data_IF_547934088390
#
_entry.id   IF_547934088390
#
_cell.length_a   1.000
_cell.length_b   1.000
_cell.length_c   1.000
_cell.angle_alpha   90.00
_cell.angle_beta   90.00
_cell.angle_gamma   90.00
#
_symmetry.space_group_name_H-M   'P 1'
#
loop_
_entity.id
_entity.type
_entity.pdbx_description
1 polymer ?
#
# COMPACT_ATOMS: atom_id res chain seq x y z
N UNK A 1 1.89 -43.03 -3.70
CA UNK A 1 2.24 -42.58 -2.38
C UNK A 1 1.92 -40.75 -2.31
N UNK A 2 0.76 -39.82 -1.98
CA UNK A 2 0.75 -38.47 -1.87
C UNK A 2 0.85 -38.20 -0.52
N UNK A 3 1.79 -37.11 -0.31
CA UNK A 3 2.35 -36.34 0.82
C UNK A 3 2.03 -34.80 0.56
N UNK A 4 1.84 -34.41 1.90
CA UNK A 4 1.78 -32.53 2.09
C UNK A 4 2.44 -32.19 2.99
N UNK A 5 3.16 -31.13 2.57
CA UNK A 5 3.51 -30.41 3.76
C UNK A 5 3.00 -29.15 3.91
N UNK A 6 2.43 -29.19 5.71
CA UNK A 6 1.94 -28.55 5.83
C UNK A 6 3.32 -27.51 6.92
N UNK A 7 3.03 -26.62 6.69
CA UNK A 7 3.63 -25.24 7.37
C UNK A 7 3.24 -24.03 7.71
N UNK A 8 2.76 -23.07 8.74
CA UNK A 8 1.95 -21.73 8.99
C UNK A 8 2.30 -21.46 10.28
N UNK A 9 4.20 -21.07 10.19
CA UNK A 9 4.47 -20.52 11.83
C UNK A 9 4.05 -19.10 12.46
N UNK A 10 3.57 -18.71 11.40
CA UNK A 10 2.83 -17.50 11.98
C UNK A 10 0.98 -17.01 11.98
N UNK A 11 0.74 -18.47 12.38
CA UNK A 11 -0.62 -18.72 11.80
C UNK A 11 -1.22 -20.02 12.37
N UNK A 12 -1.50 -20.08 13.75
CA UNK A 12 -1.73 -21.69 14.31
C UNK A 12 -2.95 -22.02 13.93
N UNK A 13 -4.26 -20.81 13.88
CA UNK A 13 -5.57 -21.61 13.50
C UNK A 13 -5.65 -22.35 11.98
N UNK A 14 -4.65 -21.38 11.30
CA UNK A 14 -4.48 -22.00 9.79
C UNK A 14 -3.76 -23.34 9.78
N UNK A 15 -3.14 -23.32 10.32
CA UNK A 15 -2.63 -24.82 10.58
C UNK A 15 -3.14 -25.96 10.72
N UNK A 16 -4.04 -25.61 11.82
CA UNK A 16 -4.47 -26.85 12.72
C UNK A 16 -6.23 -27.34 11.98
N UNK A 17 -6.50 -25.71 10.81
CA UNK A 17 -7.64 -26.04 9.91
C UNK A 17 -7.45 -26.81 8.94
N UNK A 18 -6.11 -26.48 8.08
CA UNK A 18 -5.82 -26.91 7.17
C UNK A 18 -5.57 -28.75 7.14
N UNK A 19 -4.56 -28.67 8.19
CA UNK A 19 -4.60 -30.11 8.50
C UNK A 19 -5.98 -31.12 8.63
N UNK A 20 -7.01 -30.57 9.47
CA UNK A 20 -8.42 -31.07 9.89
C UNK A 20 -9.24 -31.20 8.38
N UNK A 21 -8.75 -30.20 7.00
CA UNK A 21 -9.51 -30.45 6.33
C UNK A 21 -8.80 -31.63 5.70
N UNK A 22 -7.46 -31.95 5.29
CA UNK A 22 -6.77 -32.80 4.56
C UNK A 22 -6.64 -33.87 4.79
N UNK A 23 -7.06 -34.07 6.46
CA UNK A 23 -7.04 -35.22 6.62
C UNK A 23 -8.49 -35.87 6.55
N UNK A 24 -9.73 -35.09 6.64
CA UNK A 24 -10.86 -35.21 6.37
C UNK A 24 -11.25 -35.70 4.40
N UNK A 25 -10.72 -35.21 3.27
CA UNK A 25 -10.65 -35.27 2.39
C UNK A 25 -9.87 -36.43 1.81
N UNK A 26 -8.84 -36.30 2.46
CA UNK A 26 -7.90 -37.33 2.40
C UNK A 26 -7.69 -37.90 3.50
N UNK A 27 -7.98 -39.40 4.06
CA UNK A 27 -7.52 -39.87 4.80
C UNK A 27 -6.55 -40.41 4.96
N UNK A 28 -5.90 -40.58 4.20
CA UNK A 28 -4.28 -41.98 4.05
C UNK A 28 -3.28 -40.90 3.04
N UNK A 29 -3.67 -39.23 3.67
CA UNK A 29 -2.43 -38.47 3.41
C UNK A 29 -1.21 -38.62 4.29
N UNK A 30 -0.21 -38.56 3.52
CA UNK A 30 1.17 -38.23 4.74
C UNK A 30 1.11 -36.75 4.91
N UNK A 31 0.78 -36.22 5.76
CA UNK A 31 1.35 -34.92 6.37
C UNK A 31 2.90 -34.59 7.16
N UNK A 32 3.50 -34.33 6.49
CA UNK A 32 4.79 -33.46 7.17
C UNK A 32 4.97 -32.20 7.14
N UNK A 33 5.62 -31.77 8.00
CA UNK A 33 6.39 -30.43 8.19
C UNK A 33 7.74 -29.93 7.40
N UNK A 34 8.14 -31.03 6.88
CA UNK A 34 9.72 -30.93 6.12
C UNK A 34 9.50 -30.83 5.21
N UNK A 35 10.91 -30.62 4.31
CA UNK A 35 10.36 -30.91 2.58
C UNK A 35 10.39 -32.04 1.81
N UNK A 36 9.44 -32.16 1.00
CA UNK A 36 8.80 -33.34 0.61
C UNK A 36 10.29 -33.98 -0.35
N UNK A 37 10.70 -35.29 -0.82
CA UNK A 37 11.06 -35.50 -2.34
C UNK A 37 10.69 -35.78 -3.44
N UNK A 38 11.66 -35.12 -3.87
CA UNK A 38 10.92 -34.67 -5.60
C UNK A 38 10.11 -36.27 -6.48
N UNK A 39 10.11 -37.44 -5.42
CA UNK A 39 9.61 -38.19 -6.00
C UNK A 39 8.49 -38.91 -6.74
N UNK A 40 7.92 -38.23 -5.45
CA UNK A 40 6.24 -38.38 -5.41
C UNK A 40 5.56 -37.15 -5.48
N UNK A 41 4.32 -37.31 -5.56
CA UNK A 41 3.27 -36.47 -5.42
C UNK A 41 2.85 -35.91 -4.91
N UNK A 42 3.00 -34.63 -4.64
CA UNK A 42 2.92 -33.58 -3.16
C UNK A 42 2.37 -32.28 -3.34
N UNK A 43 1.52 -32.01 -2.03
CA UNK A 43 1.04 -30.99 -1.99
C UNK A 43 1.50 -29.98 -1.03
N UNK A 44 1.91 -28.64 -1.28
CA UNK A 44 2.96 -27.88 -0.24
C UNK A 44 1.90 -26.54 0.40
N UNK A 45 0.79 -26.75 1.26
CA UNK A 45 -0.05 -25.78 1.54
C UNK A 45 0.21 -25.26 3.06
N UNK A 46 1.50 -24.46 3.10
CA UNK A 46 2.03 -23.44 3.43
C UNK A 46 2.08 -22.18 3.53
N UNK A 47 2.58 -21.15 4.66
CA UNK A 47 2.89 -20.23 4.49
C UNK A 47 4.14 -19.62 2.94
N UNK A 48 3.54 -18.72 2.36
CA UNK A 48 4.52 -18.48 0.95
C UNK A 48 6.05 -18.27 1.38
N UNK A 49 6.60 -18.29 2.50
CA UNK A 49 8.02 -18.30 2.52
C UNK A 49 8.13 -19.56 2.77
N UNK A 50 8.02 -20.60 3.42
CA UNK A 50 7.81 -22.15 3.43
C UNK A 50 8.06 -22.78 2.30
N UNK A 51 7.28 -22.47 1.24
CA UNK A 51 6.83 -22.96 0.24
C UNK A 51 8.34 -22.86 -0.91
N UNK A 52 9.04 -24.44 -1.39
CA UNK A 52 9.88 -24.19 -2.55
C UNK A 52 9.05 -23.80 -3.50
N UNK A 53 9.36 -22.80 -4.37
CA UNK A 53 8.81 -22.24 -5.39
C UNK A 53 9.50 -22.66 -6.69
N UNK A 54 10.62 -22.71 -6.14
CA UNK A 54 11.58 -23.79 -7.83
C UNK A 54 11.37 -24.93 -7.71
N UNK A 55 10.96 -25.94 -7.05
CA UNK A 55 10.17 -26.93 -6.85
C UNK A 55 9.53 -27.05 -7.83
N UNK A 56 8.09 -26.31 -7.06
CA UNK A 56 6.44 -26.42 -7.82
C UNK A 56 6.66 -25.95 -9.27
N UNK A 57 7.87 -25.03 -9.85
CA UNK A 57 8.18 -24.69 -11.03
C UNK A 57 8.44 -25.14 -11.80
N UNK A 58 9.61 -26.08 -11.52
CA UNK A 58 10.32 -27.29 -12.06
C UNK A 58 9.34 -28.55 -12.00
N UNK A 59 8.32 -28.50 -11.45
CA UNK A 59 7.50 -30.41 -11.14
C UNK A 59 6.17 -30.29 -11.62
N UNK A 60 5.77 -29.22 -12.00
CA UNK A 60 4.22 -29.10 -12.25
C UNK A 60 3.07 -29.65 -11.97
N UNK A 61 3.80 -30.85 -12.67
CA UNK A 61 2.60 -32.11 -12.66
C UNK A 61 2.74 -32.98 -11.71
N UNK A 62 3.65 -32.82 -10.79
CA UNK A 62 4.00 -33.74 -9.60
C UNK A 62 3.81 -33.00 -8.30
N UNK A 63 3.83 -32.01 -8.45
CA UNK A 63 3.97 -30.83 -6.80
C UNK A 63 3.32 -29.65 -7.09
N UNK A 64 2.20 -30.09 -6.26
CA UNK A 64 1.16 -28.66 -6.20
C UNK A 64 1.50 -27.68 -5.40
N UNK A 65 1.25 -26.73 -5.21
CA UNK A 65 1.48 -25.36 -4.08
C UNK A 65 0.62 -24.80 -4.12
N UNK A 66 -0.19 -24.08 -2.71
CA UNK A 66 -1.66 -23.10 -2.25
C UNK A 66 -1.08 -21.78 -2.50
N UNK A 67 0.05 -21.77 -3.18
CA UNK A 67 0.53 -19.80 -3.62
C UNK A 67 1.34 -20.15 -5.35
N UNK A 68 0.95 -19.06 -5.93
CA UNK A 68 1.35 -18.61 -7.29
C UNK A 68 3.02 -17.89 -7.20
N UNK A 69 3.88 -18.30 -7.58
CA UNK A 69 5.09 -17.36 -7.38
C UNK A 69 4.77 -15.60 -8.42
N UNK A 70 4.02 -15.83 -9.25
CA UNK A 70 4.33 -14.65 -10.06
C UNK A 70 2.76 -13.70 -9.54
N UNK A 71 2.70 -13.15 -8.14
CA UNK A 71 1.63 -12.70 -7.32
C UNK A 71 1.42 -11.05 -7.38
N UNK A 72 2.50 -10.37 -7.60
CA UNK A 72 2.64 -9.21 -6.99
C UNK A 72 2.11 -8.59 -7.99
N UNK A 73 1.92 -8.95 -8.88
CA UNK A 73 0.42 -7.51 -10.33
C UNK A 73 -0.81 -7.17 -9.21
N UNK A 74 -1.46 -8.40 -8.36
CA UNK A 74 -2.62 -8.33 -7.97
C UNK A 74 -2.59 -8.24 -6.45
N UNK A 75 -1.76 -8.59 -5.50
CA UNK A 75 -1.43 -8.56 -4.21
C UNK A 75 -1.35 -6.92 -3.73
N UNK A 76 -0.52 -6.58 -4.82
CA UNK A 76 0.37 -4.92 -4.36
C UNK A 76 -0.43 -3.82 -5.01
N UNK A 77 -1.28 -2.79 -4.39
CA UNK A 77 -2.09 -1.75 -4.65
C UNK A 77 -1.19 -0.84 -5.69
N UNK A 78 -0.12 -0.68 -6.15
CA UNK A 78 0.04 -0.12 -7.10
C UNK A 78 0.34 -1.06 -8.13
N UNK A 79 0.65 -1.74 -8.71
CA UNK A 79 0.76 -2.84 -9.44
C UNK A 79 -0.66 -3.34 -9.46
N UNK A 80 -1.89 -3.74 -9.33
CA UNK A 80 -2.94 -3.89 -9.26
C UNK A 80 -3.70 -2.55 -9.94
N UNK A 81 -3.38 -1.23 -9.39
CA UNK A 81 -3.94 -0.33 -10.30
C UNK A 81 -3.22 0.39 -11.87
N UNK A 82 -2.16 -0.05 -11.61
CA UNK A 82 -1.32 -0.19 -13.02
C UNK A 82 -2.20 -1.47 -14.32
N UNK A 83 -2.23 -2.11 -13.28
CA UNK A 83 -2.74 -3.24 -14.24
C UNK A 83 -4.17 -3.24 -14.67
N UNK A 84 -4.73 -2.39 -13.59
CA UNK A 84 -6.17 -1.90 -14.37
C UNK A 84 -6.58 -1.15 -15.04
N UNK A 85 -5.82 -0.09 -15.18
CA UNK A 85 -5.76 0.81 -16.09
C UNK A 85 -4.80 0.60 -17.04
N UNK A 86 -3.98 -0.58 -17.54
CA UNK A 86 -3.94 -0.18 -18.41
C UNK A 86 -4.84 -1.59 -19.08
N UNK A 87 -5.61 -2.10 -18.10
CA UNK A 87 -6.82 -3.18 -18.95
C UNK A 87 -8.18 -2.48 -19.25
N UNK A 88 -8.11 -1.11 -19.14
CA UNK A 88 -9.27 -0.36 -18.97
C UNK A 88 -8.87 0.41 -20.07
N UNK A 89 -8.15 0.81 -20.56
CA UNK A 89 -7.38 1.56 -21.75
C UNK A 89 -8.02 0.72 -22.94
N UNK A 90 -7.75 -0.46 -23.07
CA UNK A 90 -8.07 -1.52 -24.22
C UNK A 90 -9.49 -1.92 -23.79
N UNK A 91 -10.10 -1.81 -23.18
CA UNK A 91 -11.56 -2.13 -22.57
C UNK A 91 -12.29 -1.18 -21.98
N UNK A 92 -12.63 0.10 -22.28
CA UNK A 92 -13.53 1.09 -21.73
C UNK A 92 -15.19 0.28 -21.13
N UNK A 93 -15.25 -0.26 -21.80
CA UNK A 93 -16.74 -0.53 -21.27
C UNK A 93 -16.88 -1.77 -20.05
N UNK A 94 -15.49 -1.82 -19.35
CA UNK A 94 -15.41 -3.32 -18.14
C UNK A 94 -16.13 -2.63 -16.98
N UNK A 95 -16.86 -3.37 -16.39
CA UNK A 95 -17.61 -3.32 -14.59
C UNK A 95 -16.34 -2.66 -14.05
N UNK A 96 -15.04 -3.00 -14.52
CA UNK A 96 -14.06 -2.65 -13.46
C UNK A 96 -14.13 -0.75 -13.52
N UNK A 97 -14.16 -0.50 -14.52
CA UNK A 97 -14.05 1.06 -14.68
C UNK A 97 -14.89 1.67 -13.24
N UNK A 98 -16.31 1.18 -12.70
CA UNK A 98 -16.73 1.51 -11.90
C UNK A 98 -16.84 0.78 -10.11
N UNK A 99 -16.25 -0.46 -10.21
CA UNK A 99 -15.40 -1.20 -9.32
C UNK A 99 -14.22 -0.61 -8.60
N UNK A 100 -12.84 -0.34 -8.96
CA UNK A 100 -11.88 0.23 -8.73
C UNK A 100 -11.74 2.07 -8.97
N UNK A 101 -11.69 2.07 -7.38
CA UNK A 101 -11.42 4.05 -7.55
C UNK A 101 -9.95 4.20 -8.12
N UNK A 102 -10.19 5.43 -9.21
CA UNK A 102 -9.00 6.14 -9.63
C UNK A 102 -8.37 5.90 -8.85
N UNK A 103 -6.70 5.80 -8.97
CA UNK A 103 -5.72 5.69 -8.24
C UNK A 103 -4.39 6.32 -9.05
N UNK A 104 -3.92 7.12 -8.56
CA UNK A 104 -2.31 7.56 -9.07
C UNK A 104 -1.38 7.26 -8.23
N UNK A 105 -0.27 7.46 -8.71
CA UNK A 105 0.75 7.18 -8.66
C UNK A 105 1.75 8.17 -8.11
N UNK A 106 2.68 8.56 -6.98
CA UNK A 106 3.48 9.99 -7.23
C UNK A 106 4.51 9.67 -6.09
N UNK A 107 5.61 9.58 -7.68
CA UNK A 107 7.03 9.69 -6.69
C UNK A 107 7.51 11.11 -6.39
N UNK A 108 7.72 10.87 -5.25
CA UNK A 108 8.36 12.61 -4.73
C UNK A 108 9.15 12.29 -3.86
N UNK A 109 10.57 13.54 -3.62
CA UNK A 109 11.67 13.22 -2.76
C UNK A 109 11.54 14.36 -2.19
N UNK A 110 11.15 15.53 -2.40
CA UNK A 110 10.75 16.70 -1.38
C UNK A 110 9.91 17.26 -1.54
N UNK A 111 9.08 18.21 -0.60
CA UNK A 111 7.66 18.78 -0.88
C UNK A 111 7.75 19.48 -2.08
N UNK A 112 8.56 20.30 -2.09
CA UNK A 112 8.70 21.48 -3.28
C UNK A 112 9.00 20.81 -4.63
N UNK A 113 9.11 19.13 -4.92
CA UNK A 113 8.88 18.89 -5.92
C UNK A 113 7.07 18.64 -6.04
N UNK A 114 6.61 19.14 -5.62
CA UNK A 114 5.03 18.46 -5.35
C UNK A 114 4.04 19.36 -6.39
N UNK A 115 4.63 20.56 -6.50
CA UNK A 115 4.08 21.42 -7.82
C UNK A 115 4.28 20.62 -8.83
N UNK A 116 5.81 20.91 -9.47
CA UNK A 116 6.49 20.57 -10.30
C UNK A 116 5.46 18.99 -10.82
N UNK A 117 5.38 18.34 -9.79
CA UNK A 117 4.23 16.97 -10.42
C UNK A 117 3.40 16.92 -10.58
N UNK A 118 2.65 17.53 -9.89
CA UNK A 118 1.14 17.60 -10.35
C UNK A 118 0.78 18.70 -11.41
N UNK A 119 1.65 19.79 -12.01
CA UNK A 119 1.94 20.33 -13.92
C UNK A 119 1.98 19.17 -14.40
N UNK A 120 3.01 18.39 -14.40
CA UNK A 120 3.84 17.73 -15.23
C UNK A 120 3.05 15.94 -15.81
N UNK A 121 3.34 15.43 -14.32
CA UNK A 121 2.63 13.91 -14.70
C UNK A 121 1.56 13.90 -14.39
N UNK A 122 0.91 14.63 -13.31
CA UNK A 122 -0.53 14.55 -12.40
C UNK A 122 -1.46 15.63 -12.48
N UNK A 123 -1.65 16.32 -13.87
CA UNK A 123 -2.43 17.10 -14.40
C UNK A 123 -3.95 16.67 -14.31
N UNK A 124 -4.27 15.72 -14.58
CA UNK A 124 -5.52 15.05 -14.47
C UNK A 124 -5.48 15.10 -12.74
N UNK A 125 -5.09 14.54 -11.96
CA UNK A 125 -5.57 14.43 -10.43
C UNK A 125 -5.39 15.85 -9.79
N UNK A 126 -4.43 16.95 -10.51
CA UNK A 126 -4.47 18.74 -10.19
C UNK A 126 -5.76 19.36 -10.15
N UNK A 127 -6.52 18.94 -11.40
CA UNK A 127 -8.06 18.80 -12.04
C UNK A 127 -8.92 18.40 -11.18
N UNK A 128 -9.25 17.00 -11.09
CA UNK A 128 -10.21 16.06 -10.63
C UNK A 128 -10.09 16.90 -9.11
N UNK A 129 -8.94 17.42 -8.05
CA UNK A 129 -8.38 17.64 -7.02
C UNK A 129 -9.08 19.31 -6.71
N UNK A 130 -9.27 20.26 -8.01
CA UNK A 130 -9.98 21.37 -7.67
C UNK A 130 -11.41 21.32 -8.04
N UNK A 131 -11.76 20.82 -9.20
CA UNK A 131 -13.07 21.14 -9.59
C UNK A 131 -13.86 19.27 -8.97
N UNK A 132 -13.68 18.63 -8.57
CA UNK A 132 -14.25 17.27 -7.96
C UNK A 132 -15.00 17.82 -7.21
N UNK A 133 -16.27 16.87 -6.36
CA UNK A 133 -16.31 16.94 -4.81
C UNK A 133 -15.70 15.63 -4.26
N UNK A 134 -15.18 15.04 -4.85
CA UNK A 134 -14.91 13.26 -4.20
C UNK A 134 -13.61 13.54 -3.21
N UNK A 135 -13.89 12.77 -2.36
CA UNK A 135 -12.89 12.57 -1.52
C UNK A 135 -11.62 11.47 -1.81
N UNK A 136 -10.36 12.05 -1.77
CA UNK A 136 -9.05 11.56 -1.97
C UNK A 136 -8.15 11.07 -0.70
N UNK A 137 -7.51 10.29 -1.03
CA UNK A 137 -6.55 9.31 0.46
C UNK A 137 -5.58 9.13 0.13
N UNK A 138 -4.73 10.19 0.52
CA UNK A 138 -2.75 10.31 0.25
C UNK A 138 -2.55 8.75 1.20
N UNK A 139 -1.99 7.50 0.50
CA UNK A 139 -1.37 6.33 1.52
C UNK A 139 0.12 6.16 0.92
N UNK A 140 0.83 6.43 2.02
CA UNK A 140 2.44 6.10 1.95
C UNK A 140 2.45 4.49 1.50
N UNK A 141 3.44 4.42 0.65
CA UNK A 141 4.01 3.20 0.20
C UNK A 141 4.22 1.88 0.96
N UNK A 142 4.99 2.58 2.27
CA UNK A 142 6.03 2.05 3.33
C UNK A 142 4.85 1.39 4.11
N UNK A 143 4.31 -0.18 4.70
CA UNK A 143 3.59 -0.46 6.15
C UNK A 143 4.53 0.20 7.51
N UNK A 144 5.26 0.39 7.56
CA UNK A 144 6.18 0.70 8.55
C UNK A 144 5.62 1.76 9.80
N UNK A 145 4.75 2.94 9.49
CA UNK A 145 4.26 3.70 10.14
C UNK A 145 2.77 3.48 10.33
N UNK A 146 2.18 3.68 11.35
CA UNK A 146 0.56 3.84 11.43
C UNK A 146 0.96 5.23 11.15
N UNK A 147 0.60 5.58 9.89
CA UNK A 147 0.69 6.84 9.53
C UNK A 147 -0.94 6.89 9.45
N UNK A 148 -1.42 8.33 10.01
CA UNK A 148 -2.63 8.71 9.82
C UNK A 148 -2.70 9.22 8.38
N UNK A 149 -3.66 8.94 7.69
CA UNK A 149 -4.56 8.65 6.53
C UNK A 149 -5.20 9.85 6.40
N UNK A 150 -4.93 11.52 6.20
CA UNK A 150 -5.29 12.27 5.92
C UNK A 150 -6.40 12.36 4.85
N UNK A 151 -8.13 12.90 4.72
CA UNK A 151 -8.79 12.97 4.02
C UNK A 151 -8.86 13.81 3.29
N UNK A 152 -8.77 14.51 2.27
CA UNK A 152 -8.55 15.82 1.57
C UNK A 152 -10.20 15.63 1.05
N UNK A 153 -10.19 17.31 1.11
CA UNK A 153 -11.89 17.91 0.01
C UNK A 153 -10.89 18.86 -0.49
N UNK A 154 -11.46 19.49 -1.53
CA UNK A 154 -11.32 20.58 -2.90
C UNK A 154 -10.77 21.47 -2.41
N UNK A 155 -11.09 22.37 -1.12
CA UNK A 155 -10.92 23.55 -0.13
C UNK A 155 -9.70 23.50 0.25
N UNK A 156 -9.10 22.50 0.63
CA UNK A 156 -8.17 22.45 2.00
C UNK A 156 -6.43 21.63 1.53
N UNK A 157 -6.59 21.84 -0.18
CA UNK A 157 -5.45 20.99 -0.54
C UNK A 157 -4.12 21.83 -0.18
N UNK A 158 -4.08 22.91 -0.37
CA UNK A 158 -3.01 23.32 -0.05
C UNK A 158 -2.04 23.52 1.08
N UNK A 159 -2.85 23.04 2.14
CA UNK A 159 -1.80 23.46 3.50
C UNK A 159 -1.55 22.20 4.17
N UNK A 160 -2.61 21.21 4.15
CA UNK A 160 -2.46 20.09 4.95
C UNK A 160 -1.04 19.34 4.53
N UNK A 161 -0.73 19.14 2.92
CA UNK A 161 0.48 18.58 2.31
C UNK A 161 1.65 19.10 2.90
N UNK A 162 1.78 20.25 2.77
CA UNK A 162 3.28 21.36 3.39
C UNK A 162 3.33 20.88 4.81
N UNK A 163 2.19 20.63 5.59
CA UNK A 163 2.24 20.56 7.25
C UNK A 163 2.59 19.15 7.50
N UNK A 164 2.73 18.16 6.56
CA UNK A 164 3.65 17.08 6.75
C UNK A 164 4.85 16.86 6.57
N UNK A 165 5.23 17.93 5.84
CA UNK A 165 6.66 18.23 5.83
C UNK A 165 7.83 18.98 6.83
N UNK A 166 7.02 19.27 7.58
CA UNK A 166 7.29 20.14 8.49
C UNK A 166 7.16 19.63 10.08
N UNK A 167 8.35 19.00 10.25
CA UNK A 167 7.74 17.81 11.52
C UNK A 167 7.73 18.75 12.79
N UNK A 168 6.23 19.13 12.94
CA UNK A 168 5.71 20.27 13.63
C UNK A 168 4.31 19.24 14.62
N UNK A 169 4.54 18.09 14.96
CA UNK A 169 3.79 17.34 15.79
C UNK A 169 3.94 18.40 17.54
N UNK A 170 3.27 19.56 17.50
CA UNK A 170 3.28 20.09 18.50
C UNK A 170 1.53 19.43 19.01
N UNK A 171 1.75 18.45 20.01
CA UNK A 171 0.54 18.26 20.87
C UNK A 171 -0.24 18.86 21.18
N UNK A 172 -1.66 18.94 20.67
CA UNK A 172 -2.40 19.81 21.46
C UNK A 172 -2.90 20.81 20.85
N UNK A 173 -4.34 20.70 19.99
CA UNK A 173 -5.70 22.02 20.87
C UNK A 173 -6.66 22.31 19.79
N UNK A 174 -7.81 21.39 20.14
CA UNK A 174 -9.29 22.01 19.75
C UNK A 174 -9.55 22.41 18.15
N UNK A 175 -10.46 21.24 17.93
CA UNK A 175 -11.37 21.49 16.79
C UNK A 175 -12.41 22.53 17.15
N UNK A 176 -12.02 24.06 17.07
CA UNK A 176 -13.17 25.07 16.92
C UNK A 176 -13.29 25.74 15.45
N UNK A 177 -14.40 25.37 14.85
CA UNK A 177 -14.80 26.29 13.52
C UNK A 177 -14.53 27.42 13.21
N UNK A 178 -13.72 27.80 12.64
CA UNK A 178 -13.03 29.12 11.56
C UNK A 178 -14.39 29.59 11.10
N UNK A 179 -15.55 30.10 11.52
CA UNK A 179 -16.29 31.07 10.65
C UNK A 179 -16.46 32.63 11.14
N UNK A 180 -15.85 33.64 10.14
CA UNK A 180 -15.79 35.08 10.56
C UNK A 180 -14.27 35.47 11.16
N UNK A 181 -14.04 35.72 10.51
CA UNK A 181 -13.28 37.38 10.31
C UNK A 181 -12.41 37.65 9.35
N UNK A 182 -11.97 37.89 8.20
CA UNK A 182 -11.71 38.62 7.67
C UNK A 182 -12.15 40.32 7.44
N UNK A 183 -10.91 40.71 8.36
CA UNK A 183 -10.62 42.11 8.91
C UNK A 183 -9.80 41.89 10.01
N UNK A 184 -8.60 43.16 10.53
CA UNK A 184 -7.47 43.52 11.31
C UNK A 184 -6.42 42.24 11.52
N UNK A 185 -5.33 42.06 10.94
CA UNK A 185 -4.17 42.69 11.69
C UNK A 185 -2.81 42.36 10.35
N UNK A 186 -3.10 43.47 9.39
CA UNK A 186 -1.86 43.85 9.15
C UNK A 186 -1.59 45.36 10.27
N UNK A 187 -0.16 44.79 10.60
CA UNK A 187 1.29 45.42 11.35
C UNK A 187 0.76 44.68 12.92
N UNK A 188 2.57 45.32 13.11
CA UNK A 188 3.08 45.06 15.17
C UNK A 188 3.62 43.76 15.08
N UNK A 189 5.35 43.21 14.98
CA UNK A 189 5.61 43.50 16.02
C UNK A 189 7.20 42.51 15.34
N UNK A 190 8.20 42.97 15.17
CA UNK A 190 9.68 42.61 15.18
C UNK A 190 9.90 42.63 16.33
N UNK A 191 10.67 41.43 17.29
CA UNK A 191 12.12 41.28 17.99
C UNK A 191 12.23 39.74 18.65
N UNK A 192 13.45 39.28 17.85
CA UNK A 192 14.37 38.66 18.42
C UNK A 192 14.57 37.33 19.28
N UNK A 193 14.71 36.24 19.25
CA UNK A 193 16.22 36.09 19.70
C UNK A 193 16.95 34.65 19.09
N UNK A 194 17.79 34.82 18.58
CA UNK A 194 19.12 33.90 18.34
C UNK A 194 18.79 32.22 19.35
N UNK A 195 19.10 31.20 18.50
CA UNK A 195 19.52 30.06 19.34
C UNK A 195 20.08 29.40 17.67
N UNK A 196 21.30 28.82 17.83
CA UNK A 196 21.93 27.67 16.90
C UNK A 196 22.46 26.40 17.04
N UNK A 197 22.24 25.35 16.36
CA UNK A 197 22.70 24.15 16.31
C UNK A 197 21.74 22.93 15.95
N UNK A 198 21.99 21.99 15.74
CA UNK A 198 22.78 21.68 14.42
C UNK A 198 22.34 21.11 12.98
N UNK A 199 23.08 20.86 12.17
CA UNK A 199 22.80 20.16 10.85
C UNK A 199 22.86 18.50 10.73
N UNK A 200 21.41 18.22 10.77
CA UNK A 200 21.32 17.09 10.77
C UNK A 200 21.01 16.77 8.75
N UNK A 201 21.49 15.93 8.54
CA UNK A 201 21.47 15.25 6.88
C UNK A 201 20.85 14.11 7.28
N UNK A 202 19.51 14.09 6.60
CA UNK A 202 18.57 12.90 6.27
C UNK A 202 18.30 13.42 4.59
N UNK A 203 18.96 12.71 4.01
CA UNK A 203 18.68 11.70 2.55
C UNK A 203 17.38 10.59 3.40
N UNK A 204 16.18 10.68 2.51
CA UNK A 204 15.24 9.53 2.23
C UNK A 204 14.14 9.86 1.20
N UNK A 205 14.50 9.70 0.14
CA UNK A 205 13.28 9.07 -0.52
C UNK A 205 12.38 7.97 -0.71
N UNK A 206 11.09 9.22 -0.69
CA UNK A 206 9.97 8.15 0.02
C UNK A 206 8.59 8.24 -1.34
N UNK A 207 8.19 7.38 -2.07
CA UNK A 207 7.57 7.40 -2.98
C UNK A 207 6.12 6.73 -2.21
N UNK A 208 5.38 7.48 -2.63
CA UNK A 208 3.84 8.56 -2.34
C UNK A 208 3.03 7.81 -3.19
N UNK A 209 1.56 7.13 -2.98
CA UNK A 209 0.61 7.15 -4.39
C UNK A 209 -0.89 7.29 -3.54
N UNK A 210 -1.40 8.27 -4.26
CA UNK A 210 -2.64 8.39 -3.99
C UNK A 210 -3.37 7.83 -4.25
N UNK A 211 -4.57 7.27 -3.07
CA UNK A 211 -5.94 6.67 -3.83
C UNK A 211 -7.16 7.53 -4.12
#
# INVERSE_FOLDING_TARGET
MFAAKVVWPSAPLTDSLVRHALLRVLPDIQISDANLSSDSRSVQWSSYDEIDHVLVNLQRDTVLSSSYTFRKCLIRKHFLSRSIFTYLTKNPDSLLRNAWPRTFEIEISFVDELDEIFADELWELADELQNSKTWWILKPLSQIYNAVVPLFTPTTVAWPIVAMGSGCFTTGLHWRTYSRSLRQMTQKTKRTVKRKAPTIRVSSHHNYAIL
#
